data_IF_169480938118
#
_entry.id   IF_169480938118
#
_cell.length_a   1.000
_cell.length_b   1.000
_cell.length_c   1.000
_cell.angle_alpha   90.00
_cell.angle_beta   90.00
_cell.angle_gamma   90.00
#
_symmetry.space_group_name_H-M   'P 1'
#
loop_
_entity.id
_entity.type
_entity.pdbx_description
1 polymer ?
#
# COMPACT_ATOMS: atom_id res chain seq x y z
N UNK A 1 -10.13 -8.04 -3.34
CA UNK A 1 -9.89 -6.75 -3.73
C UNK A 1 -9.67 -5.90 -2.74
N UNK A 2 -8.03 -5.24 -3.07
CA UNK A 2 -7.93 -3.88 -1.74
C UNK A 2 -8.19 -2.39 -2.08
N UNK A 3 -9.05 -1.59 -1.42
CA UNK A 3 -9.33 -0.20 -1.60
C UNK A 3 -8.68 0.62 -1.45
N UNK A 4 -8.13 0.28 0.01
CA UNK A 4 -6.98 1.37 0.87
C UNK A 4 -6.24 0.68 1.09
N UNK A 5 -4.85 1.45 1.18
CA UNK A 5 -3.45 0.97 1.60
C UNK A 5 -2.84 2.20 2.24
N UNK A 6 -2.98 1.96 3.52
CA UNK A 6 -1.84 2.84 4.18
C UNK A 6 -0.74 3.51 3.77
N UNK A 7 0.10 2.11 3.38
CA UNK A 7 1.37 1.78 3.22
C UNK A 7 1.72 2.72 1.55
N UNK A 8 1.23 2.90 0.72
CA UNK A 8 1.74 4.22 -0.41
C UNK A 8 0.80 5.63 -0.05
N UNK A 9 0.10 5.40 1.03
CA UNK A 9 -0.12 6.65 1.77
C UNK A 9 0.98 7.54 2.29
N UNK A 10 1.66 6.25 3.38
CA UNK A 10 2.59 7.05 3.97
C UNK A 10 4.03 6.78 3.26
N UNK A 11 4.02 6.04 1.93
CA UNK A 11 4.98 6.19 1.01
C UNK A 11 5.03 7.50 0.51
N UNK A 12 4.15 8.16 0.19
CA UNK A 12 3.68 9.16 -0.77
C UNK A 12 4.31 10.34 -0.08
N UNK A 13 3.74 10.38 1.41
CA UNK A 13 3.95 11.30 2.60
C UNK A 13 5.51 11.42 2.41
N UNK A 14 6.09 10.10 2.51
CA UNK A 14 7.56 10.16 2.73
C UNK A 14 8.73 10.87 1.82
N UNK A 15 8.27 10.31 0.61
CA UNK A 15 8.85 10.75 -0.81
C UNK A 15 9.22 11.85 -1.14
N UNK A 16 7.38 12.79 -0.78
CA UNK A 16 7.23 14.32 -0.79
C UNK A 16 7.97 14.85 -0.27
N UNK A 17 8.73 14.72 1.27
CA UNK A 17 9.34 14.92 2.20
C UNK A 17 10.87 15.04 1.98
N UNK A 18 11.76 14.02 0.84
CA UNK A 18 12.87 13.17 1.03
C UNK A 18 12.98 13.57 -0.26
N UNK A 19 12.10 13.66 -1.86
CA UNK A 19 12.63 13.67 -2.73
C UNK A 19 12.23 14.84 -3.36
N UNK A 20 11.13 15.73 -2.86
CA UNK A 20 10.29 16.86 -3.26
C UNK A 20 9.35 16.37 -4.74
N UNK A 21 9.11 15.09 -4.62
CA UNK A 21 8.49 14.73 -5.66
C UNK A 21 7.05 14.03 -5.06
N UNK A 22 5.97 13.75 -5.69
CA UNK A 22 5.16 12.80 -5.62
C UNK A 22 5.74 11.45 -6.15
N UNK A 23 5.21 9.91 -5.42
CA UNK A 23 5.48 8.98 -6.35
C UNK A 23 4.74 9.06 -7.39
N UNK A 24 5.31 8.20 -8.74
CA UNK A 24 4.45 8.28 -9.95
C UNK A 24 2.98 7.39 -9.25
N UNK A 25 2.02 7.82 -10.13
CA UNK A 25 0.63 7.28 -10.32
C UNK A 25 0.96 5.32 -10.29
N UNK A 26 0.34 5.11 -9.36
CA UNK A 26 0.44 3.38 -9.63
C UNK A 26 -0.05 3.39 -11.50
N UNK A 27 0.73 2.27 -12.10
CA UNK A 27 0.07 2.07 -13.50
C UNK A 27 -1.14 1.41 -13.51
N UNK A 28 -2.25 2.17 -13.20
CA UNK A 28 -3.45 1.46 -13.24
C UNK A 28 -4.35 1.53 -14.73
N UNK A 29 -3.63 0.28 -15.17
CA UNK A 29 -4.19 -0.61 -16.17
C UNK A 29 -5.65 -1.51 -16.17
N UNK A 30 -6.41 -0.74 -15.63
CA UNK A 30 -7.91 -1.71 -16.34
C UNK A 30 -8.21 -3.20 -15.59
N UNK A 31 -8.72 -2.80 -14.79
CA UNK A 31 -9.38 -3.69 -13.76
C UNK A 31 -9.84 -2.70 -12.70
N UNK A 32 -10.14 -2.08 -11.83
CA UNK A 32 -10.19 -1.35 -11.25
C UNK A 32 -11.65 -2.18 -10.51
N UNK A 33 -11.27 -3.12 -9.17
CA UNK A 33 -12.47 -3.64 -9.17
C UNK A 33 -13.45 -3.07 -7.90
N UNK A 34 -13.55 -1.14 -8.76
CA UNK A 34 -14.36 -0.08 -8.31
C UNK A 34 -15.87 -0.15 -9.12
N UNK A 35 -15.60 -0.88 -10.76
CA UNK A 35 -15.94 -0.97 -11.68
C UNK A 35 -16.77 -2.56 -11.92
N UNK A 36 -17.79 -2.44 -11.17
CA UNK A 36 -19.02 -3.28 -10.47
C UNK A 36 -19.76 -4.02 -12.23
N UNK A 37 -19.92 -3.04 -12.92
CA UNK A 37 -20.50 -3.54 -14.21
C UNK A 37 -19.26 -4.23 -15.50
N UNK A 38 -18.60 -3.58 -15.08
CA UNK A 38 -17.63 -4.57 -15.66
C UNK A 38 -17.00 -6.06 -15.32
N UNK A 39 -16.83 -5.94 -13.95
CA UNK A 39 -16.58 -7.01 -13.44
C UNK A 39 -18.06 -8.38 -13.22
N UNK A 40 -19.16 -7.69 -13.37
CA UNK A 40 -20.71 -8.52 -13.15
C UNK A 40 -20.24 -9.28 -14.17
N UNK A 41 -19.78 -8.60 -15.40
CA UNK A 41 -19.80 -9.17 -16.88
C UNK A 41 -18.89 -10.24 -16.74
N UNK A 42 -17.66 -9.89 -16.77
CA UNK A 42 -16.57 -10.75 -16.76
C UNK A 42 -16.95 -12.12 -15.79
N UNK A 43 -17.39 -12.17 -14.38
CA UNK A 43 -17.85 -13.15 -13.92
C UNK A 43 -19.03 -13.88 -14.64
N UNK A 44 -19.64 -13.37 -15.03
CA UNK A 44 -21.04 -14.17 -15.46
C UNK A 44 -20.44 -15.20 -17.22
N UNK A 45 -19.68 -13.97 -17.84
CA UNK A 45 -18.80 -14.81 -19.23
C UNK A 45 -18.06 -16.25 -18.31
N UNK A 46 -17.77 -15.80 -17.21
CA UNK A 46 -17.08 -17.37 -16.57
C UNK A 46 -17.40 -17.88 -16.02
N UNK A 47 -19.17 -17.97 -16.30
CA UNK A 47 -20.21 -18.95 -15.74
C UNK A 47 -20.21 -19.06 -13.93
N UNK A 48 -19.59 -17.71 -13.58
CA UNK A 48 -19.74 -17.38 -11.58
C UNK A 48 -20.65 -16.94 -11.51
N UNK A 49 -21.25 -16.38 -10.38
CA UNK A 49 -22.09 -15.59 -9.93
C UNK A 49 -21.15 -14.76 -8.81
N UNK A 50 -22.24 -13.80 -8.09
CA UNK A 50 -21.76 -12.90 -6.86
C UNK A 50 -22.21 -13.63 -6.18
N UNK A 51 -21.54 -14.85 -5.00
CA UNK A 51 -22.71 -15.05 -3.49
C UNK A 51 -22.74 -13.98 -2.58
N UNK A 52 -22.15 -13.19 -1.87
CA UNK A 52 -22.08 -12.02 -1.25
C UNK A 52 -20.64 -11.14 -1.39
N UNK A 53 -20.65 -9.57 -1.08
CA UNK A 53 -19.79 -8.93 -0.57
C UNK A 53 -19.50 -8.15 -1.38
N UNK A 54 -19.56 -8.47 -2.72
CA UNK A 54 -19.53 -7.42 -3.89
C UNK A 54 -18.77 -5.89 -3.62
N UNK A 55 -19.99 -5.26 -2.58
CA UNK A 55 -19.51 -3.68 -2.23
C UNK A 55 -19.35 -3.43 -0.73
N UNK A 56 -19.48 -4.81 0.05
CA UNK A 56 -18.73 -5.02 1.42
C UNK A 56 -17.71 -4.78 1.98
N UNK A 57 -17.28 -3.49 2.17
CA UNK A 57 -15.57 -3.12 2.86
C UNK A 57 -15.44 -3.93 4.35
N UNK A 58 -14.38 -4.77 4.58
CA UNK A 58 -13.91 -5.14 5.10
C UNK A 58 -12.28 -4.73 6.09
N UNK A 59 -12.77 -3.83 7.36
CA UNK A 59 -11.16 -3.67 7.93
C UNK A 59 -10.09 -4.84 7.71
N UNK A 60 -8.96 -4.15 7.77
CA UNK A 60 -8.05 -5.14 8.09
C UNK A 60 -6.84 -4.00 8.66
N UNK A 61 -5.89 -5.17 9.84
CA UNK A 61 -4.71 -4.54 9.89
C UNK A 61 -3.75 -4.80 9.52
N UNK A 62 -2.33 -4.30 8.73
CA UNK A 62 -1.17 -4.81 8.35
C UNK A 62 -0.69 -4.43 9.40
N UNK A 63 0.04 -5.09 10.50
CA UNK A 63 1.04 -5.74 11.15
C UNK A 63 2.55 -5.35 10.32
N UNK A 64 3.26 -4.42 9.92
CA UNK A 64 4.24 -4.61 9.07
C UNK A 64 6.00 -4.92 9.96
N UNK A 65 5.13 -5.07 11.20
CA UNK A 65 6.60 -4.91 12.34
C UNK A 65 7.22 -3.92 12.88
N UNK A 66 8.29 -4.13 13.65
CA UNK A 66 9.22 -3.22 14.58
C UNK A 66 9.00 -1.81 13.81
N UNK A 67 8.71 -0.74 14.44
CA UNK A 67 8.93 0.62 13.47
C UNK A 67 10.01 0.94 13.11
N UNK A 68 11.28 0.97 14.02
CA UNK A 68 12.78 0.79 13.89
C UNK A 68 13.69 -0.22 13.44
N UNK A 69 12.67 -1.04 12.71
CA UNK A 69 13.24 -2.82 11.78
C UNK A 69 14.06 -2.10 10.59
N UNK A 70 14.83 -2.65 10.55
CA UNK A 70 15.95 -2.66 9.53
C UNK A 70 15.46 -2.84 7.70
N UNK A 71 14.14 -3.39 7.73
CA UNK A 71 13.32 -3.71 6.88
C UNK A 71 12.00 -3.13 6.88
N UNK A 72 11.74 -2.40 8.15
CA UNK A 72 10.24 -2.13 7.88
C UNK A 72 9.87 -0.45 6.72
N UNK A 73 11.51 -0.13 7.16
CA UNK A 73 11.75 1.36 6.54
C UNK A 73 11.25 0.86 4.37
N UNK A 74 12.11 -0.02 3.96
CA UNK A 74 12.15 -0.44 3.15
C UNK A 74 10.51 -1.07 2.66
N UNK A 75 10.11 -1.50 3.27
CA UNK A 75 9.02 -2.38 2.75
C UNK A 75 7.79 -0.94 2.29
N UNK A 76 7.84 0.32 3.40
CA UNK A 76 7.12 1.43 2.80
C UNK A 76 7.57 2.11 2.04
N UNK A 77 9.11 1.98 1.62
CA UNK A 77 10.02 2.68 0.49
C UNK A 77 10.35 2.32 -0.78
N UNK A 78 9.50 0.66 -0.73
CA UNK A 78 9.41 -0.25 -1.35
C UNK A 78 9.54 0.26 -3.37
N UNK A 79 8.59 1.44 -3.47
CA UNK A 79 8.62 1.93 -4.77
C UNK A 79 10.12 2.75 -5.32
N UNK A 80 9.93 3.50 -4.23
CA UNK A 80 11.53 4.56 -4.78
C UNK A 80 12.90 3.75 -4.15
N UNK A 81 13.20 2.70 -3.58
CA UNK A 81 14.04 1.69 -3.19
C UNK A 81 15.21 1.89 -4.47
N UNK A 82 14.59 1.24 -5.55
CA UNK A 82 15.68 1.66 -6.98
C UNK A 82 16.50 2.83 -6.80
N UNK A 83 15.95 4.44 -6.48
CA UNK A 83 16.27 5.56 -6.94
C UNK A 83 17.08 5.98 -5.60
N UNK A 84 16.66 5.56 -3.90
CA UNK A 84 17.24 5.96 -3.36
C UNK A 84 18.70 5.18 -2.68
N UNK A 85 18.65 4.07 -3.59
CA UNK A 85 20.34 2.90 -4.30
C UNK A 85 21.12 4.20 -5.17
N UNK A 86 20.06 4.85 -6.39
CA UNK A 86 20.89 5.51 -6.79
C UNK A 86 21.49 6.78 -6.46
N UNK A 87 20.96 7.06 -5.13
CA UNK A 87 21.36 8.90 -4.56
C UNK A 87 22.91 7.91 -3.82
N UNK A 88 22.38 7.41 -3.24
CA UNK A 88 23.62 6.55 -1.85
C UNK A 88 24.67 6.36 -3.46
N UNK A 89 25.44 5.64 -4.28
CA UNK A 89 26.13 5.61 -5.13
C UNK A 89 26.44 6.37 -5.54
N UNK A 90 25.66 8.12 -6.00
CA UNK A 90 25.51 9.07 -6.38
C UNK A 90 26.60 9.76 -5.28
N UNK A 91 26.79 9.17 -4.21
CA UNK A 91 27.51 9.62 -3.03
C UNK A 91 26.99 10.56 -1.61
N UNK A 92 25.50 10.25 -1.33
CA UNK A 92 24.57 10.77 -0.34
C UNK A 92 24.59 9.40 0.31
N UNK A 93 25.65 9.49 1.38
CA UNK A 93 25.81 8.23 1.71
C UNK A 93 24.60 8.00 2.80
N UNK A 94 24.42 8.79 3.28
CA UNK A 94 23.50 9.08 4.33
C UNK A 94 21.64 9.11 4.29
N UNK A 95 21.40 9.09 2.76
CA UNK A 95 19.85 8.71 2.13
C UNK A 95 18.81 7.79 3.33
N UNK A 96 19.92 6.39 3.24
CA UNK A 96 18.77 5.32 3.70
C UNK A 96 18.68 5.46 5.46
N UNK A 97 19.34 6.02 6.00
CA UNK A 97 19.28 6.53 7.27
C UNK A 97 17.93 7.97 7.58
N UNK A 98 18.42 8.42 6.56
CA UNK A 98 17.04 10.04 6.55
C UNK A 98 15.83 9.07 6.03
N UNK A 99 15.70 8.25 5.23
CA UNK A 99 14.78 7.74 4.90
C UNK A 99 14.00 7.11 5.97
N UNK A 100 14.65 5.87 6.59
CA UNK A 100 14.55 5.17 8.00
C UNK A 100 14.12 6.52 8.93
N UNK A 101 14.55 7.23 9.23
CA UNK A 101 14.01 8.60 10.06
C UNK A 101 12.52 9.55 9.47
N UNK A 102 12.56 9.54 8.44
CA UNK A 102 11.38 10.09 7.85
C UNK A 102 10.13 9.19 7.88
N UNK A 103 10.57 7.52 8.04
CA UNK A 103 9.27 6.56 8.14
C UNK A 103 8.64 6.83 9.12
N UNK A 104 9.64 6.81 10.36
CA UNK A 104 9.69 6.58 11.90
C UNK A 104 8.62 7.53 12.45
N UNK A 105 9.28 8.96 11.84
CA UNK A 105 8.72 10.43 12.33
C UNK A 105 7.03 10.42 11.32
N UNK A 106 6.67 9.58 10.04
CA UNK A 106 5.75 10.14 9.65
C UNK A 106 4.62 9.50 10.46
N UNK A 107 5.37 7.99 10.40
CA UNK A 107 4.22 6.76 10.95
C UNK A 107 3.80 7.18 12.57
N UNK A 108 4.35 8.12 13.32
CA UNK A 108 4.19 8.47 14.44
C UNK A 108 3.33 9.44 14.46
N UNK A 109 3.47 10.43 13.79
CA UNK A 109 2.63 11.64 13.30
C UNK A 109 1.32 11.25 12.87
N UNK A 110 0.86 10.37 12.42
CA UNK A 110 -0.53 9.64 11.82
C UNK A 110 -0.53 8.62 12.42
N UNK A 111 -0.37 8.46 13.83
CA UNK A 111 -0.67 7.81 14.44
C UNK A 111 -0.66 6.59 13.82
N UNK A 112 0.32 5.85 13.29
CA UNK A 112 0.67 4.56 12.89
C UNK A 112 1.24 3.32 13.51
N UNK A 113 1.88 4.21 14.53
CA UNK A 113 2.83 3.39 15.35
C UNK A 113 1.93 3.03 16.93
N UNK A 114 2.04 1.22 16.82
CA UNK A 114 1.21 1.14 18.20
C UNK A 114 2.51 -0.15 18.83
N UNK A 115 2.43 0.34 20.26
CA UNK A 115 3.34 -0.59 20.98
C UNK A 115 4.60 -0.88 20.27
N UNK A 116 5.42 0.30 19.57
CA UNK A 116 6.61 0.53 18.74
C UNK A 116 6.73 -0.76 17.23
N UNK A 117 5.55 -1.07 16.85
CA UNK A 117 5.57 -1.34 15.52
C UNK A 117 4.58 -0.85 14.91
N UNK A 118 4.73 -0.63 13.57
CA UNK A 118 4.16 0.03 12.40
C UNK A 118 2.86 -0.60 12.11
N UNK A 119 1.67 -0.25 12.31
CA UNK A 119 0.75 -0.55 11.84
C UNK A 119 -0.28 0.41 10.80
N UNK A 120 -0.68 -0.62 9.71
CA UNK A 120 -1.19 0.14 8.13
C UNK A 120 -2.90 -0.25 8.66
N UNK A 121 -3.40 0.07 8.90
CA UNK A 121 -4.99 0.11 8.82
C UNK A 121 -5.22 0.17 6.92
N UNK A 122 -5.94 -0.65 6.76
CA UNK A 122 -6.62 -0.90 5.49
C UNK A 122 -7.65 -1.42 4.93
N UNK A 123 -8.55 -1.34 4.05
CA UNK A 123 -9.89 -1.85 3.56
C UNK A 123 -9.43 -2.84 2.46
N UNK A 124 -10.48 -4.23 2.67
CA UNK A 124 -10.55 -5.04 1.70
C UNK A 124 -11.81 -4.93 0.95
N UNK A 125 -12.50 -5.25 -0.13
CA UNK A 125 -13.22 -5.79 -0.78
C UNK A 125 -13.65 -6.77 -0.54
N UNK A 126 -14.42 -7.89 0.34
CA UNK A 126 -14.80 -9.37 0.32
C UNK A 126 -15.29 -9.79 -0.83
N UNK A 127 -15.20 -10.68 -1.65
CA UNK A 127 -16.00 -10.80 -3.10
C UNK A 127 -15.92 -12.55 -2.74
N UNK A 128 -16.98 -13.18 -2.60
CA UNK A 128 -17.21 -14.20 -2.72
C UNK A 128 -17.93 -14.83 -3.85
N UNK A 129 -17.29 -15.56 -4.60
CA UNK A 129 -18.05 -16.19 -6.12
C UNK A 129 -18.48 -17.55 -5.87
N UNK A 130 -19.77 -18.29 -6.72
CA UNK A 130 -20.06 -19.31 -6.85
C UNK A 130 -20.75 -19.45 -7.67
N UNK A 131 -20.21 -21.07 -8.54
CA UNK A 131 -21.08 -21.57 -9.49
C UNK A 131 -22.41 -21.19 -10.03
N UNK A 132 -23.70 -21.21 -10.57
CA UNK A 132 -24.85 -21.42 -10.49
C UNK A 132 -25.17 -22.57 -10.44
N UNK A 133 -26.33 -23.23 -9.82
CA UNK A 133 -26.63 -23.75 -9.73
C UNK A 133 -27.33 -24.65 -10.58
#
# INVERSE_FOLDING_TARGET
VWHTFSVPLLAKAVMAELLGQSPPAPATERACLTDADVLDASFAEAGLSIAEGHNALSDITFDMGPVDGASTWKSVMISALAELEQMEVGGDTTISERAKAAVEKTAAAKGLVKDGRLVLPGTFRALRLMKPK
#
